data_IF_695365828071
#
_entry.id   IF_695365828071
#
_cell.length_a   1.000
_cell.length_b   1.000
_cell.length_c   1.000
_cell.angle_alpha   90.00
_cell.angle_beta   90.00
_cell.angle_gamma   90.00
#
_symmetry.space_group_name_H-M   'P 1'
#
loop_
_entity.id
_entity.type
_entity.pdbx_description
1 polymer ?
#
# COMPACT_ATOMS: atom_id res chain seq x y z
N UNK A 1 -7.63 0.30 5.01
CA UNK A 1 -7.25 -0.83 4.91
C UNK A 1 -7.85 -2.19 6.04
N UNK A 2 -7.97 -3.18 5.67
CA UNK A 2 -9.10 -4.24 6.88
C UNK A 2 -7.72 -4.83 7.45
N UNK A 3 -8.38 -5.64 8.73
CA UNK A 3 -7.53 -6.51 9.04
C UNK A 3 -7.22 -7.85 9.11
N UNK A 4 -8.12 -7.93 7.61
CA UNK A 4 -7.52 -8.95 6.88
C UNK A 4 -6.85 -9.11 5.61
N UNK A 5 -6.11 -7.85 5.66
CA UNK A 5 -5.27 -7.32 4.16
C UNK A 5 -6.23 -6.85 3.02
N UNK A 6 -7.48 -6.74 3.32
CA UNK A 6 -8.10 -6.27 1.79
C UNK A 6 -8.14 -4.39 1.94
N UNK A 7 -8.03 -3.70 0.89
CA UNK A 7 -7.70 -2.44 0.65
C UNK A 7 -8.89 -2.42 -0.24
N UNK A 8 -9.94 -1.01 0.51
CA UNK A 8 -11.09 -0.47 -0.83
C UNK A 8 -10.42 0.55 -0.83
N UNK A 9 -10.74 0.64 -2.65
CA UNK A 9 -10.42 1.84 -3.32
C UNK A 9 -11.73 2.60 -3.84
N UNK A 10 -11.67 3.60 -3.69
CA UNK A 10 -12.85 4.89 -3.87
C UNK A 10 -12.35 5.67 -4.79
N UNK A 11 -13.20 5.63 -5.67
CA UNK A 11 -13.41 6.64 -6.69
C UNK A 11 -14.62 7.59 -6.67
N UNK A 12 -14.42 8.38 -5.99
CA UNK A 12 -15.33 9.28 -5.62
C UNK A 12 -16.54 10.18 -6.65
N UNK A 13 -16.16 10.93 -7.89
CA UNK A 13 -16.52 11.12 -8.41
C UNK A 13 -17.32 10.44 -9.52
N UNK A 14 -16.70 9.01 -9.60
CA UNK A 14 -17.38 8.02 -10.56
C UNK A 14 -18.86 7.04 -9.36
N UNK A 15 -18.44 7.41 -8.09
CA UNK A 15 -19.30 6.51 -7.10
C UNK A 15 -19.08 4.98 -6.90
N UNK A 16 -17.89 4.61 -7.65
CA UNK A 16 -17.12 3.47 -7.71
C UNK A 16 -15.99 2.79 -6.48
N UNK A 17 -16.42 1.50 -5.94
CA UNK A 17 -16.03 1.27 -5.17
C UNK A 17 -14.78 -0.51 -5.37
N UNK A 18 -13.58 -0.35 -5.55
CA UNK A 18 -13.25 -1.15 -5.55
C UNK A 18 -12.11 -1.99 -4.62
N UNK A 19 -12.51 -3.45 -4.31
CA UNK A 19 -11.76 -4.03 -3.31
C UNK A 19 -10.75 -4.96 -3.66
N UNK A 20 -9.47 -4.77 -2.89
CA UNK A 20 -7.92 -5.81 -3.50
C UNK A 20 -7.65 -6.30 -2.40
N UNK A 21 -7.47 -7.77 -2.80
CA UNK A 21 -6.84 -8.57 -1.62
C UNK A 21 -5.46 -8.54 -1.74
N UNK A 22 -5.43 -7.17 -0.74
CA UNK A 22 -3.52 -6.35 -1.16
C UNK A 22 -2.74 -7.25 -0.50
N UNK A 23 -3.20 -7.97 1.09
CA UNK A 23 -2.04 -8.79 2.00
C UNK A 23 -2.63 -9.84 2.22
N UNK A 24 -2.34 -11.09 3.27
CA UNK A 24 -3.02 -12.25 4.17
C UNK A 24 -3.39 -11.56 5.64
N UNK A 25 -2.66 -10.41 5.83
CA UNK A 25 -2.82 -9.80 7.33
C UNK A 25 -3.16 -8.54 7.33
N UNK A 26 -3.29 -7.90 8.31
CA UNK A 26 -3.49 -6.45 8.39
C UNK A 26 -3.00 -4.97 7.81
N UNK A 27 -3.64 -4.72 7.16
CA UNK A 27 -2.91 -3.31 6.35
C UNK A 27 -2.38 -2.12 7.60
N UNK A 28 -1.10 -2.32 7.73
CA UNK A 28 -0.63 -1.36 8.73
C UNK A 28 -0.18 -0.49 8.47
N UNK A 29 -0.20 0.10 7.08
CA UNK A 29 -0.19 1.38 6.23
C UNK A 29 -0.21 1.13 4.73
N UNK A 30 -0.81 2.35 4.76
CA UNK A 30 -0.81 2.93 2.94
C UNK A 30 -0.73 4.16 2.70
N UNK A 31 -0.17 4.66 1.12
CA UNK A 31 0.04 5.98 1.00
C UNK A 31 -0.20 6.14 -0.49
N UNK A 32 -0.80 7.64 -0.89
CA UNK A 32 -0.54 7.72 -2.52
C UNK A 32 0.60 8.69 -2.68
N UNK A 33 1.19 7.96 -3.82
CA UNK A 33 2.11 9.26 -4.55
C UNK A 33 1.71 10.11 -4.53
N UNK A 34 2.21 10.86 -4.79
CA UNK A 34 1.89 12.81 -4.75
C UNK A 34 1.20 12.80 -5.81
N UNK A 35 1.48 12.57 -6.81
CA UNK A 35 0.83 12.40 -8.38
C UNK A 35 -0.66 11.78 -8.42
N UNK A 36 -0.85 11.10 -7.70
CA UNK A 36 -1.50 9.88 -7.59
C UNK A 36 -1.98 9.00 -8.50
N UNK A 37 -0.62 8.65 -9.06
CA UNK A 37 -0.62 7.34 -10.41
C UNK A 37 -0.02 6.36 -9.20
N UNK A 38 0.51 6.58 -8.07
CA UNK A 38 0.48 5.08 -7.54
C UNK A 38 0.05 5.09 -6.53
N UNK A 39 -0.90 3.75 -5.43
CA UNK A 39 -0.98 3.57 -4.06
C UNK A 39 0.46 2.36 -3.54
N UNK A 40 1.05 2.93 -2.59
CA UNK A 40 1.83 1.67 -1.62
C UNK A 40 1.09 1.24 -0.48
N UNK A 41 0.77 -0.18 -0.57
CA UNK A 41 0.23 -0.74 0.86
C UNK A 41 1.16 -1.58 1.81
N UNK A 42 1.46 -1.74 3.17
CA UNK A 42 2.01 -2.63 3.93
C UNK A 42 1.48 -3.07 5.35
N UNK A 43 2.16 -4.22 4.68
CA UNK A 43 1.40 -5.61 6.18
C UNK A 43 2.37 -5.61 7.11
N UNK A 44 3.18 -5.45 8.02
CA UNK A 44 4.19 -5.91 8.64
C UNK A 44 3.74 -7.40 9.22
N UNK A 45 2.54 -8.00 9.18
CA UNK A 45 2.69 -9.78 9.29
C UNK A 45 3.27 -9.95 8.11
N UNK A 46 3.14 -9.66 7.52
CA UNK A 46 3.28 -10.40 6.09
C UNK A 46 4.47 -10.42 5.67
N UNK A 47 5.67 -8.51 6.07
CA UNK A 47 6.86 -8.40 5.85
C UNK A 47 6.70 -8.22 4.65
N UNK A 48 5.48 -7.72 3.89
CA UNK A 48 5.61 -7.28 2.33
C UNK A 48 4.67 -5.97 2.05
N UNK A 49 5.10 -5.43 0.66
CA UNK A 49 5.25 -3.87 0.40
C UNK A 49 4.60 -4.51 -1.06
N UNK A 50 3.29 -3.78 -0.98
CA UNK A 50 2.74 -3.74 -2.86
C UNK A 50 2.60 -2.68 -3.04
N UNK A 51 3.21 -2.12 -4.29
CA UNK A 51 2.17 -1.49 -5.25
C UNK A 51 1.54 -1.07 -6.03
N UNK A 52 0.07 -0.38 -6.10
CA UNK A 52 -0.34 -0.29 -7.01
C UNK A 52 -1.14 0.70 -7.81
N UNK A 53 -1.55 0.37 -9.01
CA UNK A 53 -1.39 1.63 -10.36
C UNK A 53 -2.84 1.28 -10.69
N UNK A 54 -3.89 2.16 -10.37
CA UNK A 54 -4.80 2.40 -11.25
C UNK A 54 -4.94 2.72 -12.60
N UNK A 55 -5.07 1.85 -13.63
CA UNK A 55 -5.39 2.39 -15.19
C UNK A 55 -6.92 2.72 -15.37
N UNK A 56 -7.24 3.63 -16.02
CA UNK A 56 -8.24 4.14 -16.45
C UNK A 56 -8.84 3.46 -17.66
N UNK A 57 -10.14 3.40 -17.69
CA UNK A 57 -10.50 2.60 -18.65
C UNK A 57 -9.92 3.80 -20.13
N UNK A 58 -9.89 2.42 -21.18
CA UNK A 58 -9.46 3.63 -22.93
C UNK A 58 -10.44 4.10 -22.91
N UNK A 59 -10.43 5.51 -22.83
CA UNK A 59 -11.18 6.84 -23.85
C UNK A 59 -12.56 6.90 -22.51
N UNK A 60 -12.20 6.00 -21.39
CA UNK A 60 -13.45 6.21 -20.80
C UNK A 60 -14.73 4.80 -21.01
N UNK A 61 -13.74 4.06 -21.49
CA UNK A 61 -14.54 2.85 -21.75
C UNK A 61 -13.90 1.88 -21.01
N UNK A 62 -14.82 1.09 -20.15
CA UNK A 62 -14.25 0.38 -19.10
C UNK A 62 -14.04 0.54 -17.72
N UNK A 63 -14.37 -0.12 -17.04
CA UNK A 63 -13.82 -0.10 -15.10
C UNK A 63 -12.61 0.46 -15.55
N UNK A 64 -12.44 1.57 -14.35
CA UNK A 64 -11.03 1.84 -14.06
C UNK A 64 -10.67 0.41 -13.25
N UNK A 65 -9.40 -0.08 -13.53
CA UNK A 65 -8.74 -1.28 -13.10
C UNK A 65 -7.85 -1.34 -12.21
N UNK A 66 -7.28 -1.23 -10.58
CA UNK A 66 -6.09 -1.43 -9.57
C UNK A 66 -5.78 -2.57 -9.41
N UNK A 67 -4.76 -2.56 -10.36
CA UNK A 67 -3.69 -3.42 -10.11
C UNK A 67 -2.32 -3.78 -9.27
N UNK A 68 -1.96 -5.12 -8.42
CA UNK A 68 -0.29 -4.56 -8.39
C UNK A 68 0.43 -4.83 -9.30
N UNK A 69 1.00 -3.70 -9.28
CA UNK A 69 2.53 -3.57 -10.21
C UNK A 69 3.61 -4.10 -9.57
N UNK A 70 4.02 -3.99 -8.16
CA UNK A 70 4.98 -4.62 -7.83
C UNK A 70 4.78 -4.74 -6.45
N UNK A 71 5.79 -5.76 -5.92
CA UNK A 71 5.71 -6.60 -4.48
C UNK A 71 7.22 -6.65 -4.19
N UNK A 72 7.39 -6.39 -2.53
CA UNK A 72 8.49 -6.00 -2.19
C UNK A 72 8.72 -7.20 -1.27
N UNK A 73 9.58 -7.79 -0.60
CA UNK A 73 9.47 -8.25 0.64
C UNK A 73 10.11 -7.58 1.75
N UNK A 74 10.08 -7.29 3.25
CA UNK A 74 11.10 -6.50 4.01
C UNK A 74 11.46 -7.33 4.81
N UNK A 75 12.01 -6.58 5.62
CA UNK A 75 13.08 -7.38 6.40
C UNK A 75 11.83 -7.68 7.69
N UNK A 76 11.70 -8.95 8.54
CA UNK A 76 10.60 -9.24 9.48
C UNK A 76 10.97 -8.27 10.77
N UNK A 77 10.15 -7.78 11.39
CA UNK A 77 9.78 -6.70 12.77
C UNK A 77 9.77 -8.21 14.02
N UNK A 78 10.93 -7.96 15.15
CA UNK A 78 10.58 -8.30 15.83
C UNK A 78 9.51 -7.95 16.96
N UNK A 79 8.88 -8.81 17.94
CA UNK A 79 8.06 -8.69 18.65
C UNK A 79 6.71 -7.64 18.36
N UNK A 80 6.53 -7.72 17.03
CA UNK A 80 5.21 -6.87 16.58
C UNK A 80 3.91 -7.23 17.46
N UNK A 81 3.13 -7.96 17.53
CA UNK A 81 2.24 -8.40 18.56
C UNK A 81 2.14 -7.29 19.68
N UNK A 82 3.36 -6.90 20.46
CA UNK A 82 3.45 -6.12 21.91
C UNK A 82 2.94 -4.35 21.30
N UNK A 83 3.55 -4.27 19.97
CA UNK A 83 3.21 -2.54 19.62
C UNK A 83 1.75 -2.47 19.15
N UNK A 84 1.66 -1.02 19.08
CA UNK A 84 0.38 -0.62 18.21
C UNK A 84 0.68 -0.73 16.96
N UNK A 85 -0.77 -1.41 16.18
CA UNK A 85 -0.20 -1.52 14.68
C UNK A 85 0.12 -0.20 13.97
N UNK A 86 -1.33 0.46 14.11
CA UNK A 86 -0.90 1.66 13.13
C UNK A 86 0.27 2.64 13.63
N UNK A 87 1.32 2.13 14.84
CA UNK A 87 2.43 2.91 14.85
C UNK A 87 3.98 2.08 14.13
N UNK A 88 3.37 1.08 13.51
CA UNK A 88 4.32 -0.20 13.30
C UNK A 88 5.53 0.38 12.04
N UNK A 89 4.29 0.77 11.16
CA UNK A 89 5.24 1.55 9.74
C UNK A 89 4.44 2.93 9.45
N UNK A 90 5.37 3.61 9.07
CA UNK A 90 5.22 4.99 8.39
C UNK A 90 5.57 4.85 6.63
N UNK A 91 4.95 5.22 5.49
CA UNK A 91 5.32 5.63 4.35
C UNK A 91 5.54 6.58 3.99
N UNK A 92 6.89 6.98 3.71
CA UNK A 92 7.04 8.41 3.07
C UNK A 92 7.07 8.37 1.64
N UNK A 93 6.66 9.44 0.91
CA UNK A 93 6.95 9.46 -0.53
C UNK A 93 7.99 10.11 -0.86
N UNK A 94 9.10 10.43 -1.01
CA UNK A 94 10.43 11.27 -1.69
C UNK A 94 10.19 11.62 -2.75
N UNK A 95 9.70 10.93 -3.69
CA UNK A 95 9.09 11.73 -5.29
C UNK A 95 7.71 10.70 -5.92
N UNK A 96 7.47 11.01 -6.78
CA UNK A 96 6.25 9.79 -7.40
C UNK A 96 6.58 8.52 -7.87
N UNK A 97 7.82 7.78 -7.26
CA UNK A 97 8.08 7.36 -7.72
C UNK A 97 8.73 6.37 -7.22
N UNK A 98 8.97 6.87 -5.79
CA UNK A 98 9.82 6.01 -4.21
C UNK A 98 9.27 6.40 -3.07
N UNK A 99 9.23 5.46 -2.31
CA UNK A 99 8.89 5.70 -1.00
C UNK A 99 9.51 5.03 -0.07
N UNK A 100 9.82 5.78 1.09
CA UNK A 100 10.51 4.96 2.21
C UNK A 100 9.55 4.45 3.05
N UNK A 101 9.92 3.06 3.34
CA UNK A 101 9.47 2.49 4.47
C UNK A 101 10.27 2.61 5.66
N UNK A 102 9.77 3.27 7.09
CA UNK A 102 10.27 3.57 8.25
C UNK A 102 9.17 2.50 9.30
N UNK A 103 10.32 1.73 9.52
CA UNK A 103 9.60 0.63 10.92
C UNK A 103 9.52 1.32 12.05
N UNK A 104 8.94 0.71 13.20
CA UNK A 104 9.08 1.46 14.45
C UNK A 104 10.47 0.86 15.21
N UNK A 105 11.49 -0.20 14.80
CA UNK A 105 12.38 -0.63 15.20
C UNK A 105 13.42 0.52 14.64
N UNK A 106 13.01 1.59 14.12
CA UNK A 106 13.94 2.23 13.20
C UNK A 106 14.52 2.38 12.44
N UNK A 107 14.27 0.99 11.98
CA UNK A 107 14.50 0.31 10.27
C UNK A 107 14.35 1.36 9.12
N UNK A 108 15.07 1.55 8.01
CA UNK A 108 14.31 2.79 6.96
C UNK A 108 15.10 2.13 5.44
N UNK A 109 13.95 1.52 4.72
CA UNK A 109 13.87 0.93 3.52
C UNK A 109 13.71 1.54 2.31
N UNK A 110 13.98 2.02 1.00
CA UNK A 110 13.91 2.73 0.22
C UNK A 110 13.02 1.96 -0.99
N UNK A 111 12.32 1.81 -1.12
CA UNK A 111 11.73 1.27 -2.38
C UNK A 111 11.47 2.35 -3.91
N UNK A 112 11.40 1.79 -4.61
CA UNK A 112 10.87 2.32 -6.48
C UNK A 112 10.13 1.01 -6.71
N UNK A 113 8.76 1.99 -7.28
CA UNK A 113 8.02 1.30 -8.49
C UNK A 113 8.87 1.20 -9.30
#
# INVERSE_FOLDING_TARGET
>A
GSHTGQLAIYELRAGRCQSLAAHTGPVTACAFSPDGRYLVSYATSDNRLSFWQSTAGMFGLGAAQTRCVKCYSTAPMADVARLNPARLARLVWTNSRSVTLMLADGSETRFNV
#
